data_IF_788566530877
#
_entry.id   IF_788566530877
#
_cell.length_a   1.000
_cell.length_b   1.000
_cell.length_c   1.000
_cell.angle_alpha   90.00
_cell.angle_beta   90.00
_cell.angle_gamma   90.00
#
_symmetry.space_group_name_H-M   'P 1'
#
loop_
_entity.id
_entity.type
_entity.pdbx_description
1 polymer ?
#
# COMPACT_ATOMS: atom_id res chain seq x y z
N UNK A 1 35.39 12.23 9.17
CA UNK A 1 35.12 10.39 8.46
C UNK A 1 36.24 10.14 8.90
N UNK A 2 36.66 8.72 9.33
CA UNK A 2 37.55 8.31 10.32
C UNK A 2 38.38 7.45 9.09
N UNK A 3 39.48 7.00 9.53
CA UNK A 3 40.59 6.51 8.32
C UNK A 3 40.05 5.57 8.06
N UNK A 4 39.33 4.75 9.08
CA UNK A 4 38.44 2.92 8.32
C UNK A 4 37.64 3.44 7.25
N UNK A 5 36.56 4.47 7.97
CA UNK A 5 35.84 4.99 6.88
C UNK A 5 36.26 5.44 5.61
N UNK A 6 37.39 5.94 5.37
CA UNK A 6 37.98 5.94 4.18
C UNK A 6 38.34 5.02 3.42
N UNK A 7 38.70 4.38 4.21
CA UNK A 7 39.59 2.68 3.46
C UNK A 7 38.31 2.04 3.34
N UNK A 8 37.37 1.68 3.95
CA UNK A 8 36.17 0.94 3.31
C UNK A 8 35.46 2.15 2.03
N UNK A 9 34.99 3.33 2.06
CA UNK A 9 34.65 3.70 0.65
C UNK A 9 36.01 3.46 -0.55
N UNK A 10 37.39 3.14 -0.01
CA UNK A 10 38.19 3.14 -1.38
C UNK A 10 37.78 1.33 -1.84
N UNK A 11 37.16 0.63 -0.48
CA UNK A 11 37.21 -0.86 -1.10
C UNK A 11 36.14 -1.47 -1.61
N UNK A 12 34.97 -0.29 -1.79
CA UNK A 12 33.90 -0.63 -2.28
C UNK A 12 33.83 -0.20 -3.46
N UNK A 13 34.52 0.80 -3.81
CA UNK A 13 34.31 1.47 -5.20
C UNK A 13 34.40 0.56 -6.70
N UNK A 14 36.04 -0.31 -6.41
CA UNK A 14 35.90 -1.39 -7.48
C UNK A 14 35.35 -2.40 -7.04
N UNK A 15 34.24 -2.70 -6.61
CA UNK A 15 32.78 -3.49 -6.88
C UNK A 15 32.33 -3.43 -7.89
N UNK A 16 31.71 -1.93 -8.17
CA UNK A 16 31.10 -1.12 -8.88
C UNK A 16 31.60 -1.63 -10.04
N UNK A 17 30.19 -1.86 -10.79
CA UNK A 17 30.06 -2.26 -12.45
C UNK A 17 29.80 -3.64 -12.48
N UNK A 18 30.09 -4.30 -10.95
CA UNK A 18 30.73 -5.57 -11.51
C UNK A 18 29.00 -6.71 -11.53
N UNK A 19 29.09 -7.75 -12.27
CA UNK A 19 28.21 -8.50 -13.10
C UNK A 19 28.48 -9.88 -12.01
N UNK A 20 27.30 -10.65 -11.56
CA UNK A 20 27.13 -11.94 -11.52
C UNK A 20 26.72 -13.08 -12.35
N UNK A 21 26.92 -14.07 -12.49
CA UNK A 21 26.32 -15.01 -12.66
C UNK A 21 25.14 -14.98 -12.98
N UNK A 22 24.40 -16.07 -14.22
CA UNK A 22 23.46 -15.49 -14.87
C UNK A 22 22.39 -16.13 -13.59
N UNK A 23 21.68 -16.30 -13.08
CA UNK A 23 20.74 -17.12 -12.62
C UNK A 23 19.90 -16.88 -13.17
N UNK A 24 19.18 -18.76 -12.83
CA UNK A 24 17.40 -18.90 -13.99
C UNK A 24 16.84 -19.27 -12.41
N UNK A 25 15.52 -19.00 -13.58
CA UNK A 25 14.44 -19.21 -11.91
C UNK A 25 14.48 -20.76 -12.16
N UNK A 26 14.10 -21.69 -10.52
CA UNK A 26 14.10 -23.32 -11.03
C UNK A 26 12.74 -23.70 -11.62
N UNK A 27 11.69 -22.72 -11.31
CA UNK A 27 10.49 -23.51 -12.07
C UNK A 27 10.56 -22.11 -13.30
N UNK A 28 9.38 -22.97 -13.96
CA UNK A 28 9.08 -22.04 -15.40
C UNK A 28 7.75 -21.07 -14.40
N UNK A 29 7.32 -19.59 -15.36
CA UNK A 29 6.15 -18.94 -15.22
C UNK A 29 5.06 -19.46 -14.90
N UNK A 30 4.36 -20.30 -13.38
CA UNK A 30 2.84 -21.17 -13.22
C UNK A 30 2.11 -20.35 -13.20
N UNK A 31 1.39 -20.97 -14.04
CA UNK A 31 -0.13 -20.74 -13.89
C UNK A 31 -1.11 -20.29 -12.93
N UNK A 32 -0.79 -21.34 -11.84
CA UNK A 32 -1.23 -21.91 -10.61
C UNK A 32 -0.18 -20.51 -9.60
N UNK A 33 0.53 -20.37 -9.95
CA UNK A 33 1.70 -18.98 -8.89
C UNK A 33 1.36 -17.65 -9.16
N UNK A 34 0.54 -17.70 -10.81
CA UNK A 34 -0.35 -16.29 -11.23
C UNK A 34 -1.19 -16.44 -10.60
N UNK A 35 -2.28 -17.38 -10.48
CA UNK A 35 -3.54 -17.44 -9.93
C UNK A 35 -3.76 -16.95 -8.48
N UNK A 36 -2.75 -17.57 -7.73
CA UNK A 36 -2.42 -17.89 -6.08
C UNK A 36 -1.83 -16.18 -6.05
N UNK A 37 -1.21 -15.33 -6.45
CA UNK A 37 -1.02 -14.25 -6.84
C UNK A 37 -1.95 -13.41 -6.91
N UNK A 38 -2.89 -13.48 -8.03
CA UNK A 38 -3.99 -12.87 -8.15
C UNK A 38 -5.20 -12.65 -6.78
N UNK A 39 -5.54 -13.84 -6.62
CA UNK A 39 -6.29 -14.25 -5.21
C UNK A 39 -5.62 -13.17 -3.95
N UNK A 40 -4.26 -13.61 -3.24
CA UNK A 40 -4.13 -12.70 -2.63
C UNK A 40 -3.93 -11.56 -2.73
N UNK A 41 -3.50 -10.40 -3.91
CA UNK A 41 -3.87 -9.25 -4.44
C UNK A 41 -5.06 -8.60 -4.54
N UNK A 42 -6.20 -9.51 -4.22
CA UNK A 42 -7.26 -9.42 -4.64
C UNK A 42 -6.98 -8.81 -6.05
N UNK A 43 -6.67 -9.06 -7.12
CA UNK A 43 -6.66 -8.86 -8.55
C UNK A 43 -7.49 -9.74 -8.97
N UNK A 44 -8.25 -8.82 -9.96
CA UNK A 44 -9.78 -9.01 -10.40
C UNK A 44 -9.70 -9.24 -11.69
N UNK A 45 -8.27 -8.82 -12.20
CA UNK A 45 -8.44 -8.68 -14.19
C UNK A 45 -8.27 -10.47 -14.46
N UNK A 46 -9.26 -10.27 -15.27
CA UNK A 46 -9.71 -11.86 -16.29
C UNK A 46 -8.30 -11.97 -16.96
N UNK A 47 -7.61 -10.95 -17.88
CA UNK A 47 -6.46 -11.50 -18.10
C UNK A 47 -5.55 -11.67 -17.93
N UNK A 48 -5.18 -12.11 -16.61
CA UNK A 48 -4.68 -12.95 -15.83
C UNK A 48 -4.89 -14.28 -15.73
N UNK A 49 -6.08 -14.97 -16.07
CA UNK A 49 -6.39 -16.40 -15.57
C UNK A 49 -7.49 -16.59 -16.01
N UNK A 50 -8.26 -16.01 -16.70
CA UNK A 50 -9.37 -16.48 -18.15
C UNK A 50 -8.39 -16.35 -19.38
N UNK A 51 -8.32 -17.48 -20.06
CA UNK A 51 -7.64 -17.68 -21.43
C UNK A 51 -8.55 -17.39 -22.65
N UNK A 52 -9.84 -17.53 -22.36
CA UNK A 52 -10.82 -16.96 -23.71
C UNK A 52 -10.69 -14.80 -23.34
N UNK A 53 -10.64 -14.42 -22.32
CA UNK A 53 -10.55 -13.18 -22.60
C UNK A 53 -9.40 -12.83 -23.12
N UNK A 54 -8.53 -13.68 -22.20
CA UNK A 54 -7.20 -13.01 -22.34
C UNK A 54 -6.72 -13.02 -24.08
N UNK A 55 -7.23 -13.97 -24.71
CA UNK A 55 -6.70 -14.16 -26.21
C UNK A 55 -7.58 -12.86 -27.29
N UNK A 56 -8.55 -11.76 -26.54
CA UNK A 56 -8.83 -10.80 -26.80
C UNK A 56 -8.03 -9.68 -26.58
N UNK A 57 -7.24 -10.21 -25.15
CA UNK A 57 -6.69 -8.88 -24.55
C UNK A 57 -5.44 -8.04 -25.32
N UNK A 58 -5.21 -7.59 -25.54
CA UNK A 58 -4.14 -6.50 -25.50
C UNK A 58 -2.48 -7.49 -25.70
N UNK A 59 -2.39 -8.72 -24.97
CA UNK A 59 -1.30 -9.15 -24.79
C UNK A 59 -1.45 -10.64 -25.61
N UNK A 60 -3.08 -10.53 -26.02
CA UNK A 60 -2.97 -11.98 -27.45
C UNK A 60 -2.80 -13.34 -26.62
N UNK A 61 -3.11 -13.65 -25.31
CA UNK A 61 -3.08 -14.79 -24.51
C UNK A 61 -2.90 -14.50 -23.00
N UNK A 62 -2.75 -15.24 -22.21
CA UNK A 62 -2.35 -14.63 -20.55
C UNK A 62 -1.21 -14.58 -19.88
N UNK A 63 -1.19 -13.49 -19.21
CA UNK A 63 0.33 -13.15 -19.20
C UNK A 63 0.38 -12.98 -17.41
N UNK A 64 1.80 -13.35 -16.76
CA UNK A 64 1.94 -12.81 -15.32
C UNK A 64 1.95 -10.89 -14.85
N UNK A 65 0.86 -10.85 -14.02
CA UNK A 65 0.62 -9.56 -13.72
C UNK A 65 2.17 -8.84 -13.32
N UNK A 66 2.29 -7.85 -14.35
CA UNK A 66 4.18 -6.83 -14.29
C UNK A 66 4.60 -6.84 -12.77
N UNK A 67 3.49 -6.41 -11.72
CA UNK A 67 4.54 -6.30 -10.47
C UNK A 67 5.24 -7.61 -10.07
N UNK A 68 4.75 -8.94 -11.02
CA UNK A 68 5.96 -10.19 -10.58
C UNK A 68 6.85 -10.23 -10.96
N UNK A 69 7.41 -9.47 -11.57
CA UNK A 69 8.79 -9.78 -12.35
C UNK A 69 10.47 -10.18 -11.61
N UNK A 70 10.59 -9.65 -10.91
CA UNK A 70 11.24 -10.03 -9.71
C UNK A 70 11.35 -11.84 -8.84
N UNK A 71 9.83 -12.09 -9.13
CA UNK A 71 9.53 -12.67 -7.88
C UNK A 71 9.81 -14.06 -8.31
N UNK A 72 9.89 -14.54 -9.53
CA UNK A 72 10.96 -15.44 -10.39
C UNK A 72 11.56 -15.88 -10.70
N UNK A 73 12.79 -15.18 -9.66
CA UNK A 73 14.13 -15.68 -9.43
C UNK A 73 14.55 -15.34 -8.02
N UNK A 74 13.00 -15.40 -6.91
CA UNK A 74 13.86 -15.11 -5.62
C UNK A 74 14.61 -16.11 -5.37
N UNK A 75 15.70 -16.03 -4.10
CA UNK A 75 15.55 -17.22 -3.77
C UNK A 75 14.88 -17.72 -2.16
N UNK A 76 14.96 -19.20 -2.17
CA UNK A 76 14.37 -19.89 -1.17
C UNK A 76 15.33 -19.82 0.10
N UNK A 77 14.58 -18.93 0.85
CA UNK A 77 15.83 -18.76 2.11
C UNK A 77 14.81 -19.15 3.49
N UNK A 78 14.63 -20.71 3.53
CA UNK A 78 14.09 -21.57 4.48
C UNK A 78 15.31 -22.16 5.02
N UNK A 79 15.69 -21.97 6.48
CA UNK A 79 17.06 -22.65 7.55
C UNK A 79 17.91 -21.36 7.58
N UNK A 80 17.46 -20.27 7.62
CA UNK A 80 18.17 -18.99 8.11
C UNK A 80 19.22 -18.12 7.01
N UNK A 81 19.61 -17.45 7.45
CA UNK A 81 20.68 -16.40 6.43
C UNK A 81 21.21 -16.63 5.78
N UNK A 82 21.94 -18.15 5.71
CA UNK A 82 23.01 -18.35 5.04
C UNK A 82 22.32 -19.43 3.84
N UNK A 83 21.43 -20.32 3.87
CA UNK A 83 20.09 -20.65 3.18
C UNK A 83 20.01 -20.55 1.74
N UNK A 84 20.36 -21.19 0.43
CA UNK A 84 19.56 -20.29 -0.56
C UNK A 84 20.29 -19.38 -1.00
N UNK A 85 21.09 -18.75 -0.32
CA UNK A 85 21.76 -17.13 -0.82
C UNK A 85 23.04 -17.96 -1.42
N UNK A 86 22.94 -17.29 -3.16
CA UNK A 86 23.82 -17.08 -4.33
C UNK A 86 25.45 -16.09 -3.84
N UNK A 87 26.22 -16.47 -3.07
CA UNK A 87 27.22 -15.61 -2.76
C UNK A 87 27.68 -14.96 -3.48
N UNK A 88 28.06 -15.58 -4.91
CA UNK A 88 28.64 -15.07 -6.59
C UNK A 88 28.27 -13.98 -7.06
N UNK A 89 26.87 -13.10 -6.31
CA UNK A 89 26.36 -12.16 -6.53
C UNK A 89 27.32 -10.96 -6.57
N UNK A 90 27.27 -9.72 -7.28
CA UNK A 90 28.43 -8.75 -7.39
C UNK A 90 28.10 -7.96 -5.94
N UNK A 91 26.61 -7.56 -5.29
CA UNK A 91 26.86 -7.11 -4.07
C UNK A 91 26.94 -7.88 -2.76
N UNK A 92 27.40 -8.96 -3.16
CA UNK A 92 27.71 -9.70 -2.07
C UNK A 92 28.95 -9.68 -1.17
N UNK A 93 30.03 -9.42 -2.10
CA UNK A 93 30.95 -8.69 -1.60
C UNK A 93 30.97 -7.16 -1.23
N UNK A 94 30.00 -6.18 -1.47
CA UNK A 94 30.14 -4.77 -0.79
C UNK A 94 29.02 -5.58 0.39
N UNK A 95 28.21 -6.57 0.28
CA UNK A 95 27.62 -5.95 1.72
C UNK A 95 28.56 -7.15 2.78
N UNK A 96 29.25 -7.95 2.93
CA UNK A 96 30.14 -8.52 3.49
C UNK A 96 31.10 -7.23 3.98
N UNK A 97 31.56 -6.55 3.02
CA UNK A 97 32.79 -5.93 4.02
C UNK A 97 31.84 -4.72 4.67
N UNK A 98 30.74 -4.28 3.96
CA UNK A 98 29.51 -3.32 5.06
C UNK A 98 29.23 -3.77 6.68
N UNK A 99 28.73 -5.29 6.69
CA UNK A 99 28.84 -6.12 7.53
C UNK A 99 29.95 -6.29 8.75
N UNK A 100 31.07 -6.32 7.96
CA UNK A 100 32.77 -5.96 8.64
C UNK A 100 32.83 -5.09 9.75
N UNK A 101 32.18 -3.82 8.76
CA UNK A 101 32.38 -2.63 8.98
C UNK A 101 31.53 -1.84 10.14
N UNK A 102 30.33 -3.23 10.67
CA UNK A 102 29.62 -2.86 11.30
C UNK A 102 27.64 -2.06 11.25
N UNK A 103 27.75 -1.90 9.92
CA UNK A 103 26.92 -1.90 9.23
C UNK A 103 25.72 -2.64 8.72
N UNK A 104 25.27 -3.71 9.96
CA UNK A 104 24.56 -5.20 9.71
C UNK A 104 22.90 -4.67 9.72
N UNK A 105 22.53 -3.46 9.93
CA UNK A 105 20.72 -3.25 9.51
C UNK A 105 21.09 -3.13 8.56
N UNK A 106 19.69 -3.56 7.39
CA UNK A 106 19.43 -3.51 6.37
C UNK A 106 17.93 -3.03 6.05
N UNK A 107 17.43 -2.46 4.94
CA UNK A 107 16.47 -2.14 4.44
C UNK A 107 16.30 -2.02 3.39
N UNK A 108 15.37 -2.41 2.52
CA UNK A 108 15.23 -2.02 0.79
C UNK A 108 14.27 -0.66 0.83
N UNK A 109 14.47 -0.05 0.37
CA UNK A 109 14.75 1.87 0.16
C UNK A 109 13.81 2.15 -1.28
N UNK A 110 14.21 1.50 -2.46
CA UNK A 110 13.61 1.66 -3.69
C UNK A 110 13.57 -0.12 -4.50
N UNK A 111 12.20 -0.12 -5.35
CA UNK A 111 11.91 -0.91 -6.41
C UNK A 111 11.72 -0.56 -7.84
N UNK A 112 12.18 -0.25 -8.67
CA UNK A 112 11.82 0.68 -10.03
C UNK A 112 11.96 -0.17 -11.08
N UNK A 113 10.55 -1.13 -11.40
CA UNK A 113 10.67 -1.83 -12.39
C UNK A 113 9.98 -1.24 -13.67
N UNK A 114 10.72 -1.73 -14.83
CA UNK A 114 10.33 -1.32 -16.01
C UNK A 114 10.10 -2.76 -16.89
N UNK A 115 9.22 -2.41 -18.15
CA UNK A 115 8.87 -4.06 -18.43
C UNK A 115 8.41 -3.81 -19.46
N UNK A 116 9.17 -4.51 -20.62
CA UNK A 116 9.44 -4.70 -21.98
C UNK A 116 8.64 -5.57 -22.77
N UNK A 117 8.24 -6.90 -22.14
CA UNK A 117 7.19 -7.63 -22.34
C UNK A 117 6.91 -8.44 -21.39
N UNK A 118 5.73 -8.88 -21.18
CA UNK A 118 4.84 -9.58 -20.19
C UNK A 118 5.03 -10.65 -20.21
N UNK A 119 5.78 -11.29 -18.79
CA UNK A 119 5.92 -12.31 -19.00
C UNK A 119 4.79 -13.77 -19.04
N UNK A 120 4.55 -14.72 -19.47
CA UNK A 120 3.51 -16.01 -19.85
C UNK A 120 3.42 -17.33 -18.93
N UNK A 121 2.75 -18.14 -18.51
CA UNK A 121 2.51 -19.12 -17.85
C UNK A 121 3.72 -20.05 -18.66
N UNK A 122 4.65 -20.71 -18.44
CA UNK A 122 6.11 -21.62 -19.26
C UNK A 122 6.95 -20.66 -19.64
N UNK A 123 7.31 -19.05 -19.62
CA UNK A 123 8.71 -19.10 -19.50
C UNK A 123 9.24 -19.35 -18.71
N UNK A 124 10.52 -19.05 -18.53
CA UNK A 124 12.31 -20.02 -17.46
C UNK A 124 12.71 -18.39 -17.89
N UNK A 125 12.81 -17.74 -17.11
CA UNK A 125 13.46 -16.49 -16.42
C UNK A 125 14.48 -16.35 -15.59
N UNK A 126 15.58 -15.56 -16.31
CA UNK A 126 16.62 -15.44 -16.14
C UNK A 126 17.00 -14.02 -16.00
N UNK A 127 17.50 -14.13 -14.35
CA UNK A 127 18.12 -12.45 -14.16
C UNK A 127 19.96 -12.38 -14.31
N UNK A 128 20.31 -11.20 -14.27
CA UNK A 128 21.47 -10.74 -14.01
C UNK A 128 21.70 -9.39 -14.02
N UNK A 129 22.35 -10.04 -12.03
CA UNK A 129 22.38 -8.80 -11.45
C UNK A 129 23.88 -8.04 -12.09
N UNK A 130 23.68 -6.28 -11.67
CA UNK A 130 24.93 -6.12 -11.61
C UNK A 130 24.93 -4.81 -10.51
N UNK A 131 26.09 -4.47 -9.72
CA UNK A 131 26.18 -3.72 -8.35
C UNK A 131 26.53 -2.06 -9.37
N UNK A 132 25.24 -1.50 -9.34
CA UNK A 132 25.49 -0.18 -10.36
C UNK A 132 26.08 0.98 -9.07
N UNK A 133 26.10 1.06 -8.09
CA UNK A 133 26.85 1.80 -7.51
C UNK A 133 26.07 1.54 -5.97
N UNK A 134 27.75 2.06 -4.77
CA UNK A 134 26.96 2.13 -3.61
C UNK A 134 27.30 3.70 -2.79
N UNK A 135 26.53 4.27 -2.32
CA UNK A 135 26.71 6.18 -2.15
C UNK A 135 27.88 5.87 -0.97
N UNK A 136 28.35 7.31 -0.96
CA UNK A 136 29.11 7.61 -0.18
C UNK A 136 28.46 7.71 1.28
N UNK A 137 28.96 7.99 2.41
CA UNK A 137 28.10 7.45 3.72
C UNK A 137 27.15 8.60 4.06
N UNK A 138 25.72 8.45 4.42
CA UNK A 138 24.69 8.75 4.19
C UNK A 138 23.99 9.06 5.99
N UNK A 139 23.90 10.14 6.69
CA UNK A 139 22.78 9.75 7.85
C UNK A 139 21.19 9.88 7.39
N UNK A 140 21.10 9.12 8.31
CA UNK A 140 19.18 8.76 8.28
C UNK A 140 18.82 9.01 9.45
N UNK A 141 17.07 8.98 9.57
CA UNK A 141 16.60 8.40 11.46
C UNK A 141 16.80 7.23 11.02
N UNK A 142 16.99 5.76 10.62
CA UNK A 142 17.64 4.47 10.86
C UNK A 142 19.05 5.00 11.43
N UNK A 143 19.78 5.10 10.89
CA UNK A 143 21.52 5.25 11.35
C UNK A 143 22.23 6.15 10.20
N UNK A 144 23.76 5.97 10.61
CA UNK A 144 24.49 6.11 9.54
C UNK A 144 25.10 4.65 8.71
N UNK A 145 25.11 4.98 7.34
CA UNK A 145 24.92 3.67 6.53
C UNK A 145 24.93 4.34 5.33
N UNK A 146 25.62 3.31 4.11
CA UNK A 146 25.52 3.54 2.53
C UNK A 146 24.24 2.86 1.71
N UNK A 147 23.72 3.31 1.01
CA UNK A 147 22.93 2.96 -0.12
C UNK A 147 23.75 2.23 -0.99
N UNK A 148 23.17 0.63 -1.37
CA UNK A 148 23.55 -0.25 -2.22
C UNK A 148 22.30 -0.25 -3.46
N UNK A 149 22.79 0.19 -4.73
CA UNK A 149 22.00 0.03 -5.83
C UNK A 149 22.37 -1.25 -6.70
N UNK A 150 21.60 -2.12 -7.05
CA UNK A 150 21.69 -3.05 -8.08
C UNK A 150 20.97 -2.49 -9.14
N UNK A 151 20.72 -3.06 -10.26
CA UNK A 151 20.16 -3.27 -11.49
C UNK A 151 20.48 -5.30 -12.20
N UNK A 152 18.96 -5.38 -12.16
CA UNK A 152 18.73 -6.48 -12.76
C UNK A 152 18.27 -6.71 -14.29
N UNK A 153 18.65 -7.24 -14.95
CA UNK A 153 17.92 -7.11 -16.20
C UNK A 153 17.33 -8.91 -16.73
N UNK A 154 16.27 -8.90 -17.07
CA UNK A 154 15.71 -10.21 -16.87
C UNK A 154 15.35 -10.45 -18.34
N UNK A 155 15.51 -11.76 -18.77
CA UNK A 155 15.26 -12.17 -20.21
C UNK A 155 14.43 -13.68 -19.60
N UNK A 156 13.75 -13.96 -20.94
CA UNK A 156 13.13 -15.41 -20.91
C UNK A 156 14.01 -16.37 -21.45
N UNK A 157 13.76 -17.79 -21.67
CA UNK A 157 14.83 -18.80 -21.97
C UNK A 157 15.15 -18.75 -23.56
N UNK A 158 14.94 -17.81 -24.16
CA UNK A 158 15.37 -17.51 -25.46
C UNK A 158 15.98 -16.37 -25.10
N UNK A 159 16.34 -15.36 -24.55
CA UNK A 159 17.71 -14.44 -24.51
C UNK A 159 16.68 -13.35 -24.61
N UNK A 160 15.19 -12.84 -24.86
CA UNK A 160 15.25 -11.87 -25.50
C UNK A 160 14.75 -10.80 -23.87
N UNK A 161 14.61 -10.33 -24.00
CA UNK A 161 14.43 -8.96 -22.99
C UNK A 161 13.18 -8.97 -22.14
N UNK A 162 13.27 -8.93 -20.87
CA UNK A 162 11.38 -8.99 -20.49
C UNK A 162 11.62 -7.84 -19.66
N UNK A 163 12.27 -7.21 -18.80
CA UNK A 163 12.25 -6.14 -18.21
C UNK A 163 13.60 -5.93 -17.20
N UNK A 164 13.32 -5.09 -16.59
CA UNK A 164 14.58 -4.37 -15.80
C UNK A 164 14.06 -4.03 -13.98
N UNK A 165 14.82 -4.43 -13.47
CA UNK A 165 14.67 -3.85 -11.87
C UNK A 165 15.62 -3.14 -11.42
N UNK A 166 15.40 -1.96 -11.17
CA UNK A 166 16.49 -1.15 -10.04
C UNK A 166 15.92 -1.39 -8.62
N UNK A 167 17.01 -1.78 -7.53
CA UNK A 167 16.57 -2.40 -5.90
C UNK A 167 17.55 -1.45 -5.98
N UNK A 168 17.27 -0.98 -4.64
CA UNK A 168 18.46 -0.07 -3.68
C UNK A 168 17.47 -0.58 -1.87
N UNK A 169 19.36 -0.78 -1.34
CA UNK A 169 18.77 -0.86 0.29
C UNK A 169 19.56 -0.34 0.55
N UNK A 170 19.33 0.30 1.76
CA UNK A 170 20.00 1.14 2.75
C UNK A 170 20.74 -0.25 3.46
N UNK A 171 22.24 0.06 3.84
CA UNK A 171 23.10 -1.41 5.14
C UNK A 171 23.53 0.04 6.12
N UNK A 172 22.85 -0.11 7.02
CA UNK A 172 23.41 1.04 8.15
C UNK A 172 24.08 0.58 9.40
N UNK A 173 24.73 1.39 10.49
CA UNK A 173 24.79 0.83 11.79
C UNK A 173 23.97 0.90 12.57
N UNK A 174 22.88 0.28 12.88
CA UNK A 174 22.52 0.23 14.46
C UNK A 174 22.55 0.95 15.55
N UNK A 175 21.30 1.74 16.36
CA UNK A 175 21.70 2.80 17.06
C UNK A 175 22.29 4.04 16.65
N UNK A 176 22.74 4.32 15.50
CA UNK A 176 23.50 5.63 15.33
C UNK A 176 22.39 6.26 14.09
N UNK A 177 21.44 6.23 14.19
CA UNK A 177 20.14 7.15 13.54
C UNK A 177 20.05 8.61 14.58
N UNK A 178 19.20 9.17 13.44
CA UNK A 178 19.20 10.76 13.65
C UNK A 178 17.98 11.14 15.17
N UNK A 179 18.98 11.27 15.67
CA UNK A 179 18.09 11.47 17.67
C UNK A 179 17.18 12.38 16.94
N UNK A 180 15.71 12.04 17.07
CA UNK A 180 14.59 12.84 16.71
C UNK A 180 14.54 13.02 18.04
N UNK A 181 14.45 14.96 17.89
CA UNK A 181 14.95 15.90 19.71
C UNK A 181 13.86 14.85 20.47
N UNK A 182 15.08 14.81 21.44
CA UNK A 182 14.88 14.35 22.62
C UNK A 182 13.40 14.91 23.43
N UNK A 183 12.10 14.78 23.09
CA UNK A 183 10.86 14.23 23.41
C UNK A 183 11.29 12.44 24.07
N UNK A 184 11.25 12.64 25.14
CA UNK A 184 11.16 10.98 25.99
C UNK A 184 10.30 10.60 25.33
N UNK A 185 10.51 9.33 24.51
CA UNK A 185 9.48 8.62 24.08
C UNK A 185 8.81 8.06 25.38
N UNK A 186 7.58 8.90 26.09
CA UNK A 186 7.00 8.37 27.34
C UNK A 186 6.37 7.06 26.90
N UNK A 187 6.79 6.21 27.47
CA UNK A 187 6.96 4.30 27.69
C UNK A 187 5.56 4.51 28.73
N UNK A 188 4.96 4.98 29.29
CA UNK A 188 3.94 5.05 30.23
C UNK A 188 2.67 4.80 29.02
N UNK A 189 2.00 4.15 29.88
CA UNK A 189 0.56 2.99 28.95
C UNK A 189 -0.23 4.46 28.73
N UNK A 190 -0.98 4.48 27.30
CA UNK A 190 -1.09 6.01 27.05
C UNK A 190 -2.81 5.98 27.90
N UNK A 191 -3.05 6.44 28.19
CA UNK A 191 -4.48 7.16 28.89
C UNK A 191 -5.65 6.71 27.94
N UNK A 192 -6.70 5.91 28.67
CA UNK A 192 -7.69 5.65 27.52
C UNK A 192 -8.75 6.59 27.33
N UNK A 193 -8.83 6.53 26.16
CA UNK A 193 -10.14 7.71 25.52
C UNK A 193 -11.03 7.74 27.12
N UNK A 194 -11.23 9.79 26.95
CA UNK A 194 -12.48 9.80 27.93
C UNK A 194 -13.65 9.29 27.65
N UNK A 195 -14.48 8.80 28.34
CA UNK A 195 -15.30 7.98 28.62
C UNK A 195 -16.70 8.96 27.70
N UNK A 196 -17.70 8.36 26.63
CA UNK A 196 -18.81 8.86 26.67
C UNK A 196 -19.68 9.39 27.79
N UNK A 197 -20.52 10.14 28.00
CA UNK A 197 -21.84 10.33 28.59
C UNK A 197 -23.02 10.24 28.20
N UNK A 198 -23.57 9.08 28.52
CA UNK A 198 -25.21 9.31 27.90
C UNK A 198 -26.49 9.05 29.00
N UNK A 199 -27.20 9.12 28.54
CA UNK A 199 -28.36 8.65 29.53
C UNK A 199 -29.34 7.88 28.78
N UNK A 200 -30.48 7.07 29.72
CA UNK A 200 -31.35 6.56 29.29
C UNK A 200 -32.09 6.24 28.28
N UNK A 201 -32.05 7.92 27.05
CA UNK A 201 -32.52 8.40 26.37
C UNK A 201 -32.16 8.21 25.04
N UNK A 202 -31.02 7.97 25.67
CA UNK A 202 -29.72 7.73 24.13
C UNK A 202 -29.29 6.00 24.27
N UNK A 203 -29.63 5.22 25.24
CA UNK A 203 -29.45 3.84 25.40
C UNK A 203 -29.22 3.02 24.31
N UNK A 204 -30.50 3.16 23.58
CA UNK A 204 -30.28 2.33 22.43
C UNK A 204 -29.84 2.59 21.60
N UNK A 205 -29.21 3.49 21.36
CA UNK A 205 -28.09 3.93 20.34
C UNK A 205 -26.44 3.20 20.73
N UNK A 206 -26.08 3.39 21.83
CA UNK A 206 -25.08 3.07 22.34
C UNK A 206 -24.84 1.22 22.49
N UNK A 207 -26.21 1.11 22.98
CA UNK A 207 -26.12 0.00 22.80
C UNK A 207 -26.24 -0.96 21.16
N UNK A 208 -26.37 -0.59 19.94
CA UNK A 208 -26.15 -0.53 19.01
C UNK A 208 -24.59 -0.30 18.55
N UNK A 209 -24.29 1.02 19.00
CA UNK A 209 -22.77 0.95 18.56
C UNK A 209 -21.91 -0.38 19.01
N UNK A 210 -22.54 -0.34 20.31
CA UNK A 210 -21.49 -2.61 20.95
C UNK A 210 -22.07 -3.34 20.07
N UNK A 211 -23.02 -3.28 19.35
CA UNK A 211 -23.43 -4.68 18.39
C UNK A 211 -22.75 -4.15 16.71
N UNK A 212 -22.43 -3.24 17.07
CA UNK A 212 -21.61 -2.74 15.39
C UNK A 212 -22.58 -2.30 14.15
N UNK A 213 -24.11 -1.36 15.17
CA UNK A 213 -25.15 -1.19 14.21
C UNK A 213 -24.91 0.50 14.68
N UNK A 214 -25.28 0.96 13.65
CA UNK A 214 -25.34 2.62 13.64
C UNK A 214 -26.91 2.65 13.61
N UNK A 215 -27.76 2.96 15.07
CA UNK A 215 -28.94 3.42 14.95
C UNK A 215 -29.21 4.30 15.06
N UNK A 216 -30.36 5.07 14.37
CA UNK A 216 -30.72 6.35 13.81
C UNK A 216 -32.18 6.37 13.82
N UNK A 217 -32.43 7.46 14.98
CA UNK A 217 -33.39 8.32 15.39
C UNK A 217 -34.71 7.89 14.60
N UNK A 218 -35.85 7.19 14.93
CA UNK A 218 -37.03 7.56 13.94
C UNK A 218 -38.29 8.16 14.50
N UNK A 219 -39.08 8.99 14.61
CA UNK A 219 -40.35 9.33 14.83
C UNK A 219 -41.32 8.56 14.49
N UNK A 220 -42.09 7.72 15.25
CA UNK A 220 -43.28 6.74 14.72
C UNK A 220 -44.43 7.30 14.27
N UNK A 221 -44.80 8.24 14.34
CA UNK A 221 -45.75 9.11 13.96
C UNK A 221 -45.16 9.71 12.44
N UNK A 222 -44.32 10.75 12.26
CA UNK A 222 -43.95 10.94 11.09
C UNK A 222 -43.32 10.74 10.13
N UNK A 223 -42.63 9.02 10.55
CA UNK A 223 -41.32 8.77 9.79
C UNK A 223 -39.90 9.59 9.81
N UNK A 224 -40.23 10.44 10.34
CA UNK A 224 -38.85 11.56 10.58
C UNK A 224 -37.45 10.50 11.25
N UNK A 225 -36.70 11.12 10.51
CA UNK A 225 -35.42 10.37 11.03
C UNK A 225 -34.64 11.54 11.26
N UNK A 226 -33.68 11.36 12.65
CA UNK A 226 -33.14 12.58 12.98
C UNK A 226 -31.82 12.52 14.09
N UNK A 227 -30.92 13.09 13.92
CA UNK A 227 -29.64 13.11 14.72
C UNK A 227 -29.07 14.49 14.80
N UNK A 228 -28.48 14.70 16.26
CA UNK A 228 -28.41 13.65 17.43
C UNK A 228 -29.52 13.48 18.04
N UNK A 229 -30.07 12.52 18.51
CA UNK A 229 -31.27 12.10 19.18
C UNK A 229 -31.91 13.09 20.22
N UNK A 230 -33.56 13.57 19.95
CA UNK A 230 -33.73 14.37 20.18
C UNK A 230 -35.27 14.07 21.32
N UNK A 231 -35.62 14.59 22.04
CA UNK A 231 -37.16 13.95 23.06
C UNK A 231 -38.30 14.12 22.36
N UNK A 232 -38.50 14.97 21.28
CA UNK A 232 -39.98 14.99 20.75
C UNK A 232 -39.55 15.63 19.16
N UNK A 233 -40.67 15.24 18.22
CA UNK A 233 -39.98 15.67 16.91
C UNK A 233 -40.11 16.89 16.92
N UNK A 234 -39.43 17.80 16.23
CA UNK A 234 -39.58 19.51 15.98
C UNK A 234 -40.48 20.07 15.03
N UNK A 235 -41.40 19.14 13.98
CA UNK A 235 -42.29 19.77 13.77
C UNK A 235 -43.44 19.52 14.41
N UNK A 236 -43.95 17.78 14.18
CA UNK A 236 -45.16 17.46 15.20
C UNK A 236 -44.87 17.17 17.09
N UNK A 237 -44.17 17.56 17.67
CA UNK A 237 -43.93 17.78 18.88
C UNK A 237 -44.28 16.24 19.50
N UNK A 238 -44.68 14.71 18.63
CA UNK A 238 -44.47 13.51 18.84
C UNK A 238 -43.40 12.50 19.76
N UNK A 239 -43.50 12.32 20.67
CA UNK A 239 -42.76 11.85 21.73
C UNK A 239 -42.34 9.71 21.63
N UNK A 240 -43.51 9.60 20.70
CA UNK A 240 -43.44 8.17 20.09
C UNK A 240 -42.21 8.19 18.75
N UNK A 241 -41.04 7.46 19.39
CA UNK A 241 -39.78 6.97 18.22
C UNK A 241 -39.42 5.24 18.56
N UNK A 242 -38.98 5.24 17.25
CA UNK A 242 -38.01 4.00 17.39
C UNK A 242 -37.29 4.28 16.74
N UNK A 243 -36.05 3.24 16.02
CA UNK A 243 -34.94 3.18 15.37
C UNK A 243 -34.66 2.34 13.95
N UNK A 244 -34.22 3.21 13.13
CA UNK A 244 -33.59 2.11 11.84
C UNK A 244 -32.06 2.09 12.08
N UNK A 245 -31.51 0.81 11.90
CA UNK A 245 -30.03 0.49 11.54
C UNK A 245 -29.96 1.35 10.27
N UNK A 246 -28.65 2.20 10.18
CA UNK A 246 -28.02 3.01 8.84
C UNK A 246 -27.46 1.94 7.95
N UNK A 247 -27.29 2.00 6.66
CA UNK A 247 -26.70 1.14 5.86
C UNK A 247 -25.18 1.73 6.16
N UNK A 248 -24.48 2.36 6.91
CA UNK A 248 -23.54 2.78 7.75
C UNK A 248 -22.60 3.91 6.27
N UNK A 249 -23.30 4.01 5.25
CA UNK A 249 -22.70 4.53 3.69
C UNK A 249 -23.16 6.32 4.33
N UNK A 250 -22.10 7.26 3.72
CA UNK A 250 -22.59 8.54 3.69
C UNK A 250 -21.59 8.98 2.34
N UNK A 251 -21.46 10.47 2.69
CA UNK A 251 -20.39 11.08 2.54
C UNK A 251 -19.77 12.04 3.20
N UNK A 252 -18.51 12.79 3.07
CA UNK A 252 -17.97 13.93 3.65
C UNK A 252 -18.36 15.27 3.33
N UNK A 253 -19.64 16.00 4.17
CA UNK A 253 -20.13 16.90 4.06
C UNK A 253 -19.43 18.47 4.68
N UNK A 254 -18.70 18.20 5.57
CA UNK A 254 -17.91 19.19 5.82
C UNK A 254 -16.52 18.41 6.96
N UNK A 255 -15.33 19.03 7.32
CA UNK A 255 -14.92 18.27 8.22
C UNK A 255 -13.25 19.83 8.77
N UNK A 256 -12.98 19.46 9.69
CA UNK A 256 -11.83 20.17 10.86
C UNK A 256 -11.30 19.32 11.21
N UNK A 257 -9.74 19.27 11.29
CA UNK A 257 -8.90 19.03 12.14
C UNK A 257 -7.92 19.57 12.72
N UNK A 258 -8.85 19.74 14.01
CA UNK A 258 -7.57 20.56 15.53
C UNK A 258 -6.47 19.69 15.65
N UNK A 259 -5.36 20.89 15.81
CA UNK A 259 -4.13 20.64 16.03
C UNK A 259 -3.24 21.18 17.62
N UNK A 260 -3.90 22.14 18.19
CA UNK A 260 -3.76 22.14 19.55
C UNK A 260 -5.09 22.70 20.42
N UNK A 261 -5.02 21.96 21.86
CA UNK A 261 -3.80 21.20 22.56
C UNK A 261 -4.10 19.70 21.91
N UNK A 262 -3.12 18.85 21.87
CA UNK A 262 -2.72 17.75 22.21
C UNK A 262 -3.36 16.63 23.19
N UNK A 263 -4.35 15.53 23.17
CA UNK A 263 -4.08 15.24 24.18
C UNK A 263 -4.07 13.89 24.03
N UNK A 264 -3.29 13.37 25.12
CA UNK A 264 -2.17 11.76 24.82
C UNK A 264 -3.29 10.53 24.24
N UNK A 265 -4.67 11.01 24.75
CA UNK A 265 -5.70 9.47 24.73
C UNK A 265 -6.39 9.69 23.78
N UNK A 266 -6.06 10.39 22.39
CA UNK A 266 -6.09 10.48 20.56
C UNK A 266 -5.23 10.87 19.83
N UNK A 267 -5.59 10.42 19.14
CA UNK A 267 -4.59 10.27 17.88
C UNK A 267 -4.82 11.33 16.95
N UNK A 268 -3.49 11.25 16.08
CA UNK A 268 -3.48 12.71 15.64
C UNK A 268 -3.07 12.14 14.06
N UNK A 269 -3.01 13.28 12.90
CA UNK A 269 -4.52 14.29 13.04
C UNK A 269 -6.01 13.70 13.32
N UNK A 270 -6.25 14.24 14.69
CA UNK A 270 -7.70 14.49 14.73
C UNK A 270 -8.94 14.74 13.80
N UNK A 271 -8.82 14.05 12.57
CA UNK A 271 -9.68 14.57 12.04
C UNK A 271 -11.68 14.30 12.32
N UNK A 272 -12.22 15.80 12.33
CA UNK A 272 -12.90 15.62 13.28
C UNK A 272 -14.63 15.90 11.53
N UNK A 273 -15.10 15.30 11.07
CA UNK A 273 -15.93 14.80 9.59
C UNK A 273 -17.20 15.29 10.57
N UNK A 274 -18.39 16.24 9.82
CA UNK A 274 -19.51 15.95 9.39
C UNK A 274 -19.99 14.93 8.33
N UNK A 275 -20.73 13.66 8.39
CA UNK A 275 -21.18 12.69 7.98
C UNK A 275 -22.23 12.73 7.05
N UNK A 276 -22.92 13.15 6.18
CA UNK A 276 -24.44 12.85 5.75
C UNK A 276 -23.93 11.19 4.96
N UNK A 277 -25.07 11.42 6.12
CA UNK A 277 -25.82 9.59 5.39
C UNK A 277 -26.90 9.20 4.40
N UNK A 278 -26.81 8.39 3.65
CA UNK A 278 -27.51 8.02 2.71
C UNK A 278 -28.66 8.08 3.23
N UNK A 279 -29.19 7.94 4.69
CA UNK A 279 -30.44 7.95 4.99
C UNK A 279 -31.10 9.95 5.45
N UNK A 280 -30.02 10.30 4.77
CA UNK A 280 -29.95 11.97 4.76
C UNK A 280 -29.96 12.68 6.39
N UNK A 281 -29.72 12.01 7.08
CA UNK A 281 -29.58 12.96 8.68
C UNK A 281 -27.72 12.83 8.53
N UNK A 282 -27.16 13.61 9.31
CA UNK A 282 -25.57 14.32 9.62
C UNK A 282 -25.22 13.48 10.99
N UNK A 283 -23.90 13.15 10.91
CA UNK A 283 -23.68 12.71 12.13
C UNK A 283 -21.76 12.77 12.21
N UNK A 284 -21.78 13.65 13.52
CA UNK A 284 -20.39 13.69 14.10
C UNK A 284 -19.39 13.14 14.63
N UNK A 285 -18.01 12.93 13.27
CA UNK A 285 -17.20 11.00 13.97
C UNK A 285 -16.22 11.65 13.40
N UNK A 286 -15.34 10.50 13.92
CA UNK A 286 -14.05 10.69 13.17
C UNK A 286 -13.61 10.39 11.97
N UNK A 287 -13.06 10.97 10.76
CA UNK A 287 -12.65 10.47 9.91
C UNK A 287 -11.43 9.38 9.78
N UNK A 288 -10.88 8.35 9.51
CA UNK A 288 -9.52 7.38 10.13
C UNK A 288 -9.53 7.00 8.89
N UNK A 289 -8.40 6.21 8.94
CA UNK A 289 -7.60 5.40 7.64
C UNK A 289 -7.40 6.91 6.54
N UNK A 290 -7.09 7.89 6.85
CA UNK A 290 -6.97 9.08 5.85
C UNK A 290 -6.45 10.34 6.32
N UNK A 291 -5.47 10.68 5.30
CA UNK A 291 -5.01 11.87 6.52
C UNK A 291 -5.61 13.16 5.74
N UNK A 292 -5.19 14.41 6.74
CA UNK A 292 -6.04 15.56 6.06
C UNK A 292 -5.87 16.40 4.70
N UNK A 293 -4.83 16.33 3.85
CA UNK A 293 -4.61 16.58 2.67
C UNK A 293 -4.92 15.97 1.44
N UNK A 294 -5.44 14.54 1.87
CA UNK A 294 -6.25 13.77 1.28
C UNK A 294 -7.84 13.62 0.95
N UNK A 295 -8.14 14.81 2.54
CA UNK A 295 -9.86 14.74 1.91
C UNK A 295 -10.57 15.33 0.83
N UNK A 296 -11.39 15.66 0.79
CA UNK A 296 -12.58 15.88 -0.39
C UNK A 296 -13.87 15.82 -0.09
N UNK A 297 -14.90 17.06 -0.37
CA UNK A 297 -16.12 17.23 0.75
C UNK A 297 -16.58 16.17 -0.83
N UNK A 298 -17.97 15.86 -0.11
CA UNK A 298 -18.52 14.66 -1.14
C UNK A 298 -17.90 13.39 -1.88
N UNK A 299 -16.48 12.95 -0.30
CA UNK A 299 -15.82 11.96 -0.49
C UNK A 299 -16.57 10.61 0.43
N UNK A 300 -16.95 9.51 -0.88
CA UNK A 300 -17.94 8.54 0.07
C UNK A 300 -17.20 7.51 1.05
N UNK A 301 -17.37 7.59 2.26
CA UNK A 301 -17.17 7.29 3.75
C UNK A 301 -18.09 5.85 4.26
N UNK A 302 -18.18 4.82 4.75
CA UNK A 302 -18.10 3.56 5.61
C UNK A 302 -17.55 3.97 6.66
N UNK A 303 -18.59 3.25 7.83
CA UNK A 303 -18.41 3.42 9.22
C UNK A 303 -17.53 2.13 9.31
N UNK A 304 -16.66 2.58 10.54
CA UNK A 304 -16.07 1.50 10.95
C UNK A 304 -15.94 1.94 12.03
N UNK A 305 -15.40 0.85 13.55
CA UNK A 305 -15.55 1.17 14.61
C UNK A 305 -14.32 0.82 15.22
N UNK A 306 -14.46 1.57 16.53
CA UNK A 306 -13.29 1.65 17.64
C UNK A 306 -13.75 1.24 18.29
N UNK A 307 -13.12 0.09 19.02
CA UNK A 307 -13.50 -0.63 20.60
C UNK A 307 -12.83 0.36 21.49
N UNK A 308 -12.92 1.06 21.99
CA UNK A 308 -12.54 2.23 22.93
C UNK A 308 -11.80 1.64 24.43
N UNK A 309 -13.19 0.40 25.09
CA UNK A 309 -13.24 0.40 26.15
C UNK A 309 -14.04 -1.44 25.81
N UNK A 310 -13.98 -2.47 27.11
CA UNK A 310 -14.66 -3.25 27.01
C UNK A 310 -15.93 -3.74 26.79
N UNK A 311 -16.90 -2.19 27.01
CA UNK A 311 -18.59 -1.83 26.57
C UNK A 311 -18.93 -0.62 26.01
N UNK A 312 -17.29 0.03 25.57
CA UNK A 312 -17.80 0.89 24.33
C UNK A 312 -16.91 1.36 23.10
N UNK A 313 -18.06 1.01 22.21
CA UNK A 313 -17.37 1.27 21.11
C UNK A 313 -18.12 2.84 20.55
N UNK A 314 -17.12 3.14 19.73
CA UNK A 314 -17.17 4.41 19.02
C UNK A 314 -17.59 3.95 17.22
N UNK A 315 -18.31 5.04 16.69
CA UNK A 315 -18.54 4.89 15.19
C UNK A 315 -16.94 6.17 14.90
N UNK A 316 -16.64 5.28 13.89
CA UNK A 316 -15.57 6.18 13.07
C UNK A 316 -16.22 5.87 11.88
N UNK A 317 -15.80 7.22 10.61
CA UNK A 317 -16.07 6.65 9.26
C UNK A 317 -14.43 6.90 8.51
N UNK A 318 -14.41 6.08 7.69
CA UNK A 318 -13.29 5.39 6.75
C UNK A 318 -13.62 6.02 5.31
N UNK A 319 -12.72 6.23 4.00
CA UNK A 319 -13.03 6.25 2.62
C UNK A 319 -13.52 4.70 2.34
N UNK A 320 -14.30 4.75 1.34
CA UNK A 320 -14.95 3.52 0.86
C UNK A 320 -13.54 2.91 -0.36
N UNK A 321 -13.58 1.70 -0.18
CA UNK A 321 -12.96 0.88 -1.01
C UNK A 321 -13.37 1.50 -2.16
N UNK A 322 -12.87 1.62 -3.63
CA UNK A 322 -13.20 2.26 -4.74
C UNK A 322 -13.82 0.58 -5.40
N UNK A 323 -14.43 0.42 -6.11
CA UNK A 323 -15.06 -0.52 -7.11
C UNK A 323 -14.31 -0.55 -8.27
N UNK A 324 -13.58 -1.57 -8.37
CA UNK A 324 -12.95 -1.81 -9.41
C UNK A 324 -13.57 -1.37 -10.63
N UNK A 325 -13.10 -0.95 -11.97
CA UNK A 325 -13.35 -0.64 -13.28
C UNK A 325 -13.59 -1.92 -14.06
N UNK A 326 -14.28 -1.89 -14.78
CA UNK A 326 -14.34 -3.23 -15.21
C UNK A 326 -14.14 -2.98 -16.94
N UNK A 327 -14.64 -1.77 -17.23
CA UNK A 327 -14.03 -1.15 -18.36
C UNK A 327 -12.77 -0.84 -18.86
N UNK A 328 -12.17 -0.40 -19.78
CA UNK A 328 -10.87 0.35 -19.62
C UNK A 328 -11.27 1.93 -20.41
N UNK A 329 -10.51 2.24 -19.46
CA UNK A 329 -10.24 4.59 -19.66
C UNK A 329 -9.68 4.52 -21.05
N UNK A 330 -9.74 5.29 -21.83
CA UNK A 330 -9.80 5.65 -23.22
C UNK A 330 -8.42 7.01 -22.76
N UNK A 331 -7.23 6.74 -23.67
CA UNK A 331 -6.66 8.35 -23.84
C UNK A 331 -7.73 9.48 -23.70
N UNK A 332 -8.50 9.67 -24.16
CA UNK A 332 -9.62 10.51 -24.25
C UNK A 332 -10.00 11.14 -23.32
N UNK A 333 -10.05 10.03 -21.98
CA UNK A 333 -10.80 10.29 -20.71
C UNK A 333 -10.34 10.79 -19.63
N UNK A 334 -8.66 10.77 -19.82
CA UNK A 334 -7.93 11.73 -18.69
C UNK A 334 -7.29 12.85 -19.35
N UNK A 335 -7.03 13.33 -17.98
CA UNK A 335 -6.51 14.93 -17.96
C UNK A 335 -5.58 14.89 -16.62
N UNK A 336 -4.28 15.74 -17.16
CA UNK A 336 -3.08 16.20 -15.97
C UNK A 336 -3.80 16.45 -14.75
N UNK A 337 -3.77 16.11 -13.51
CA UNK A 337 -4.32 16.55 -12.44
C UNK A 337 -5.49 15.61 -12.08
N UNK A 338 -6.09 14.94 -12.64
CA UNK A 338 -7.22 13.46 -12.62
C UNK A 338 -6.69 12.73 -11.68
N UNK A 339 -7.77 12.90 -10.37
CA UNK A 339 -7.28 12.39 -9.17
C UNK A 339 -7.85 11.34 -8.84
N UNK A 340 -6.98 10.06 -8.36
CA UNK A 340 -7.51 8.24 -8.39
C UNK A 340 -8.29 8.31 -7.20
N UNK A 341 -9.60 7.50 -7.04
CA UNK A 341 -10.01 7.55 -5.58
C UNK A 341 -9.48 6.85 -4.72
N UNK A 342 -9.34 7.65 -3.34
CA UNK A 342 -8.27 6.79 -2.53
C UNK A 342 -9.05 5.47 -2.26
N UNK A 343 -8.06 4.33 -1.57
CA UNK A 343 -8.10 3.18 -1.47
C UNK A 343 -7.47 2.76 -0.17
N UNK A 344 -8.55 2.44 1.00
CA UNK A 344 -7.51 1.72 2.04
C UNK A 344 -7.66 0.78 1.46
N UNK A 345 -6.77 -0.25 2.41
CA UNK A 345 -6.25 -1.55 2.18
C UNK A 345 -5.77 -1.63 3.84
N UNK A 346 -6.43 -2.82 4.09
CA UNK A 346 -6.49 -3.22 5.51
C UNK A 346 -5.23 -4.15 5.91
N UNK A 347 -3.87 -3.57 6.45
CA UNK A 347 -3.06 -4.72 6.61
C UNK A 347 -3.07 -5.72 7.37
N UNK A 348 -3.73 -6.52 7.64
CA UNK A 348 -3.80 -7.89 8.54
C UNK A 348 -2.49 -8.99 8.10
N UNK A 349 -2.50 -9.32 9.60
CA UNK A 349 -1.86 -10.36 9.38
C UNK A 349 -1.53 -11.71 8.31
N UNK A 350 -3.10 -11.90 7.58
CA UNK A 350 -3.58 -13.10 6.33
C UNK A 350 -2.64 -12.00 5.50
N UNK A 351 -3.00 -11.06 5.19
CA UNK A 351 -2.17 -9.82 3.78
C UNK A 351 -0.96 -10.31 3.93
N UNK A 352 -0.24 -10.16 5.08
CA UNK A 352 0.88 -9.88 5.31
C UNK A 352 1.92 -10.97 4.91
N UNK A 353 1.39 -12.11 6.03
CA UNK A 353 2.04 -13.40 5.57
C UNK A 353 1.33 -14.61 3.79
N UNK A 354 0.58 -14.23 3.49
CA UNK A 354 -0.07 -14.68 2.18
C UNK A 354 0.75 -13.66 0.92
N UNK A 355 1.22 -12.57 1.54
CA UNK A 355 1.66 -11.74 0.70
C UNK A 355 3.11 -12.06 0.48
N UNK A 356 4.00 -12.21 1.37
CA UNK A 356 5.13 -13.01 1.45
C UNK A 356 5.63 -14.40 0.77
N UNK A 357 4.74 -14.95 1.10
CA UNK A 357 4.39 -16.54 0.02
C UNK A 357 3.72 -16.21 -1.21
N UNK A 358 2.91 -15.78 -1.49
CA UNK A 358 2.73 -15.27 -3.22
C UNK A 358 3.36 -14.89 -3.89
N UNK A 359 4.52 -14.12 -3.30
CA UNK A 359 5.80 -13.74 -4.03
C UNK A 359 7.04 -14.53 -3.84
N UNK A 360 7.15 -15.20 -2.95
CA UNK A 360 8.23 -16.19 -2.72
C UNK A 360 9.19 -15.04 -1.98
N UNK A 361 9.09 -14.54 -1.60
CA UNK A 361 9.31 -13.81 -0.50
C UNK A 361 9.74 -14.38 0.86
N UNK A 362 10.53 -15.61 1.23
CA UNK A 362 11.12 -16.10 2.30
C UNK A 362 11.96 -15.68 3.12
N UNK A 363 11.54 -14.55 3.40
CA UNK A 363 12.76 -13.92 4.22
C UNK A 363 11.66 -13.66 6.10
N UNK A 364 12.41 -14.29 6.90
CA UNK A 364 11.76 -14.71 8.56
C UNK A 364 10.61 -13.42 9.06
N UNK A 365 11.35 -12.30 8.59
CA UNK A 365 10.52 -10.86 9.29
C UNK A 365 8.80 -10.60 8.62
N UNK A 366 8.64 -11.54 7.29
CA UNK A 366 7.16 -11.40 7.02
C UNK A 366 6.38 -12.53 7.52
N UNK A 367 6.69 -13.42 8.10
CA UNK A 367 6.17 -14.27 8.41
C UNK A 367 6.22 -15.37 9.86
N UNK A 368 7.78 -14.61 10.78
CA UNK A 368 8.42 -14.81 11.95
C UNK A 368 8.36 -13.72 12.94
N UNK A 369 7.06 -13.39 13.83
CA UNK A 369 6.98 -12.84 14.83
C UNK A 369 8.11 -12.43 15.59
N UNK A 370 9.35 -13.84 15.83
CA UNK A 370 9.80 -13.91 17.03
C UNK A 370 10.98 -13.35 16.26
N UNK A 371 11.21 -13.55 15.17
CA UNK A 371 12.60 -13.19 13.93
C UNK A 371 12.21 -11.44 13.69
N UNK A 372 11.00 -10.95 13.81
CA UNK A 372 11.25 -9.90 13.48
C UNK A 372 11.44 -8.96 14.84
N UNK A 373 10.53 -8.99 15.70
CA UNK A 373 11.09 -8.66 17.25
C UNK A 373 12.91 -8.88 17.50
N UNK A 374 13.56 -9.73 16.98
CA UNK A 374 14.75 -10.14 17.25
C UNK A 374 15.59 -8.96 16.79
N UNK A 375 14.92 -8.25 15.43
CA UNK A 375 15.77 -7.27 14.44
C UNK A 375 15.23 -6.05 14.82
N UNK A 376 14.14 -5.72 15.59
CA UNK A 376 14.07 -4.68 16.29
C UNK A 376 12.72 -4.12 15.84
N UNK A 377 11.65 -4.75 15.18
CA UNK A 377 10.47 -4.46 14.57
C UNK A 377 9.66 -5.02 15.88
N UNK A 378 8.27 -4.14 15.89
CA UNK A 378 7.13 -4.36 17.09
C UNK A 378 6.41 -5.63 16.32
N UNK A 379 6.16 -6.23 14.96
CA UNK A 379 5.65 -7.56 14.14
C UNK A 379 6.33 -7.40 13.00
N UNK A 380 5.77 -8.26 12.44
CA UNK A 380 6.08 -9.04 11.23
C UNK A 380 5.63 -7.47 10.41
N UNK A 381 6.24 -7.28 8.83
CA UNK A 381 6.12 -6.15 8.06
C UNK A 381 5.59 -6.36 7.13
N UNK A 382 4.87 -5.84 5.92
CA UNK A 382 4.87 -6.26 4.99
C UNK A 382 6.06 -6.20 3.64
N UNK A 383 6.34 -6.99 2.98
CA UNK A 383 7.08 -7.01 1.89
C UNK A 383 7.06 -6.16 0.80
N UNK A 384 8.09 -5.31 0.40
CA UNK A 384 8.01 -4.78 -0.86
C UNK A 384 7.27 -5.03 -1.95
N UNK A 385 7.38 -6.67 -2.36
CA UNK A 385 6.79 -6.77 -3.44
C UNK A 385 5.08 -7.04 -3.09
N UNK A 386 4.77 -7.36 -1.84
CA UNK A 386 3.10 -6.83 -1.64
C UNK A 386 2.72 -5.59 -2.12
N UNK A 387 3.67 -4.71 -1.48
CA UNK A 387 3.42 -3.29 -2.00
C UNK A 387 3.05 -3.29 -3.05
N UNK A 388 3.96 -3.37 -3.97
CA UNK A 388 4.18 -3.56 -5.58
C UNK A 388 3.02 -3.89 -6.42
N UNK A 389 2.12 -5.19 -5.56
CA UNK A 389 1.26 -5.84 -6.12
C UNK A 389 0.30 -5.21 -5.90
N UNK A 390 -0.59 -4.33 -4.68
CA UNK A 390 -1.44 -4.10 -4.53
C UNK A 390 -1.56 -2.44 -4.95
N UNK A 391 -0.65 -1.67 -5.08
CA UNK A 391 -0.20 -0.69 -6.19
C UNK A 391 -0.58 -0.68 -7.20
N UNK A 392 0.06 -1.39 -8.35
CA UNK A 392 -0.56 -2.40 -9.30
C UNK A 392 -1.93 -2.37 -9.90
N UNK A 393 -2.09 -3.60 -8.61
CA UNK A 393 -3.87 -3.76 -8.69
C UNK A 393 -4.51 -2.45 -8.63
N UNK A 394 -4.68 -1.29 -7.63
CA UNK A 394 -5.40 -0.23 -7.62
C UNK A 394 -4.87 0.51 -8.42
N UNK A 395 -3.93 0.61 -9.58
CA UNK A 395 -4.05 1.78 -10.58
C UNK A 395 -4.37 0.61 -11.86
N UNK A 396 -5.00 -0.67 -12.02
CA UNK A 396 -5.50 -1.47 -13.17
C UNK A 396 -7.23 -1.51 -12.86
N UNK A 397 -7.45 -1.23 -11.24
CA UNK A 397 -8.60 -1.25 -10.64
C UNK A 397 -9.31 0.54 -11.07
N UNK A 398 -8.40 1.53 -11.26
CA UNK A 398 -8.99 2.48 -11.93
C UNK A 398 -8.85 2.90 -13.47
N UNK A 399 -7.63 2.02 -13.56
CA UNK A 399 -7.69 2.57 -15.20
C UNK A 399 -8.29 1.24 -16.13
N UNK A 400 -8.51 0.15 -15.60
CA UNK A 400 -9.52 -0.85 -16.65
C UNK A 400 -8.73 -1.71 -17.26
N UNK A 401 -9.05 -3.21 -17.10
CA UNK A 401 -8.47 -4.28 -17.44
C UNK A 401 -7.17 -4.64 -18.71
N UNK A 402 -7.38 -3.27 -20.08
CA UNK A 402 -6.95 -3.63 -21.31
C UNK A 402 -5.49 -2.55 -20.76
N UNK A 403 -5.25 -1.95 -19.86
CA UNK A 403 -4.40 -1.14 -19.50
C UNK A 403 -2.61 -2.32 -19.38
N UNK A 404 -2.04 -1.51 -20.33
CA UNK A 404 -0.44 -2.01 -20.18
C UNK A 404 0.76 -0.76 -19.49
N UNK A 405 1.54 -2.10 -18.36
CA UNK A 405 2.16 -0.85 -17.66
C UNK A 405 3.35 -1.01 -18.28
N UNK A 406 4.21 0.41 -18.52
CA UNK A 406 5.34 0.75 -18.73
C UNK A 406 6.70 0.09 -17.92
N UNK A 407 6.16 0.61 -16.56
CA UNK A 407 6.99 0.52 -15.47
C UNK A 407 6.02 0.42 -14.02
N UNK A 408 6.80 0.52 -13.03
CA UNK A 408 5.87 0.40 -11.76
C UNK A 408 7.42 0.89 -11.40
N UNK A 409 7.46 2.78 -9.94
CA UNK A 409 8.68 3.14 -9.42
C UNK A 409 8.13 3.18 -8.19
N UNK A 410 8.64 2.63 -7.15
CA UNK A 410 8.11 2.47 -5.99
C UNK A 410 9.64 3.41 -4.60
N UNK A 411 9.15 3.83 -4.11
CA UNK A 411 10.36 4.34 -2.89
C UNK A 411 9.49 4.06 -1.55
N UNK A 412 10.16 3.06 -0.73
CA UNK A 412 10.07 2.66 0.70
C UNK A 412 10.20 3.90 1.36
N UNK A 413 9.31 4.07 2.54
CA UNK A 413 9.24 4.58 3.75
C UNK A 413 8.96 4.11 5.55
N UNK A 414 8.11 4.55 5.98
CA UNK A 414 7.51 3.76 7.08
C UNK A 414 7.16 2.60 6.66
N UNK A 415 6.86 1.32 7.82
CA UNK A 415 6.59 0.19 7.47
C UNK A 415 5.29 -0.04 7.70
N UNK A 416 4.84 -0.91 6.90
CA UNK A 416 2.75 -1.73 7.29
C UNK A 416 3.41 -2.91 8.14
N UNK A 417 2.51 -2.67 9.24
CA UNK A 417 2.13 -3.61 10.09
C UNK A 417 0.97 -4.22 10.27
N UNK A 418 0.54 -5.45 10.77
CA UNK A 418 -0.60 -6.01 10.78
C UNK A 418 -1.46 -5.18 11.95
N UNK A 419 -2.52 -4.71 11.43
CA UNK A 419 -3.50 -3.80 12.42
C UNK A 419 -3.40 -1.98 11.55
N UNK A 420 -2.51 -2.16 10.61
CA UNK A 420 -2.26 -0.72 10.01
C UNK A 420 -3.37 -0.87 8.96
N UNK A 421 -3.91 0.54 8.80
CA UNK A 421 -4.27 0.53 7.67
C UNK A 421 -3.66 1.45 6.48
N UNK A 422 -3.58 1.17 5.29
CA UNK A 422 -2.76 1.70 4.26
C UNK A 422 -3.66 2.37 2.99
N UNK A 423 -3.67 3.59 2.79
CA UNK A 423 -4.43 4.37 2.00
C UNK A 423 -3.80 4.65 0.68
N UNK A 424 -4.10 4.08 -0.15
CA UNK A 424 -3.49 4.57 -1.63
C UNK A 424 -4.09 6.07 -2.52
N UNK A 425 -3.46 6.45 -2.61
CA UNK A 425 -4.05 7.53 -3.37
C UNK A 425 -2.99 8.23 -4.02
N UNK A 426 -3.69 9.26 -5.05
CA UNK A 426 -2.73 9.55 -6.48
C UNK A 426 -2.94 10.54 -7.36
N UNK A 427 -2.69 10.60 -8.28
CA UNK A 427 -3.06 11.62 -9.44
C UNK A 427 -2.15 11.80 -10.47
N UNK A 428 -3.04 12.20 -11.61
CA UNK A 428 -2.27 11.82 -13.00
C UNK A 428 -1.64 13.36 -13.27
N UNK A 429 -0.07 12.76 -13.55
CA UNK A 429 0.93 14.27 -14.05
C UNK A 429 1.40 14.17 -14.88
N UNK A 430 1.29 13.33 -15.79
CA UNK A 430 1.97 13.58 -17.12
C UNK A 430 0.77 13.02 -18.53
N UNK A 431 0.66 12.95 -19.68
CA UNK A 431 -0.29 12.56 -20.77
C UNK A 431 0.32 12.43 -21.82
N UNK A 432 1.07 11.50 -22.22
CA UNK A 432 2.12 11.86 -23.34
C UNK A 432 0.74 11.44 -24.71
N UNK A 433 1.70 10.83 -25.92
CA UNK A 433 1.88 9.90 -27.00
C UNK A 433 1.37 9.11 -27.05
N UNK A 434 0.56 8.60 -27.76
CA UNK A 434 0.69 6.86 -27.89
C UNK A 434 -0.33 6.51 -26.87
N UNK A 435 -1.30 6.92 -26.13
CA UNK A 435 -1.89 6.38 -24.90
C UNK A 435 -1.04 6.77 -24.13
N UNK A 436 0.03 7.02 -23.08
CA UNK A 436 0.69 7.25 -22.29
C UNK A 436 0.56 7.64 -21.30
N UNK A 437 0.19 7.46 -20.22
CA UNK A 437 -0.55 8.18 -18.85
C UNK A 437 0.64 7.83 -17.53
N UNK A 438 1.05 8.89 -16.92
CA UNK A 438 2.02 8.93 -15.52
C UNK A 438 0.93 9.32 -14.36
N UNK A 439 0.85 8.14 -13.83
CA UNK A 439 0.22 8.36 -11.99
C UNK A 439 1.41 8.51 -11.33
N UNK A 440 1.33 9.62 -10.15
CA UNK A 440 1.71 10.08 -9.15
C UNK A 440 1.60 9.21 -7.75
N UNK A 441 1.48 8.73 -6.93
CA UNK A 441 1.08 7.91 -5.85
C UNK A 441 1.46 8.29 -4.96
N UNK A 442 1.04 7.91 -3.41
CA UNK A 442 0.94 7.49 -2.64
C UNK A 442 0.70 6.50 -1.35
N UNK A 443 1.03 5.56 -0.32
CA UNK A 443 0.39 4.46 -0.25
C UNK A 443 0.89 5.40 1.45
N UNK A 444 -0.27 5.44 2.27
CA UNK A 444 -0.06 6.36 3.90
C UNK A 444 -0.46 5.08 5.19
N UNK A 445 0.14 5.25 5.91
CA UNK A 445 -0.36 4.72 7.00
C UNK A 445 -0.34 5.67 8.03
N UNK A 446 -0.30 4.67 9.69
CA UNK A 446 -0.24 5.79 10.62
C UNK A 446 1.03 6.32 11.25
N UNK A 447 1.97 5.57 10.68
CA UNK A 447 3.54 6.27 10.96
C UNK A 447 4.37 7.30 9.31
N UNK A 448 3.48 7.32 8.68
CA UNK A 448 3.32 7.95 7.52
C UNK A 448 3.31 7.95 6.42
N UNK A 449 4.04 7.82 5.49
CA UNK A 449 4.30 7.45 3.98
C UNK A 449 4.97 5.96 3.57
N UNK A 450 4.14 5.25 3.51
CA UNK A 450 4.76 3.39 3.32
C UNK A 450 5.59 3.45 2.12
N UNK A 451 4.32 4.00 0.88
CA UNK A 451 5.22 3.89 -0.37
C UNK A 451 4.96 5.51 -1.21
N UNK A 452 6.11 6.03 -1.71
CA UNK A 452 5.59 6.91 -3.00
C UNK A 452 6.28 6.22 -4.04
N UNK A 453 5.65 6.73 -5.13
CA UNK A 453 5.95 6.16 -6.34
C UNK A 453 5.46 7.04 -7.43
N UNK A 454 5.35 6.19 -8.82
CA UNK A 454 5.37 6.36 -10.17
C UNK A 454 4.95 5.31 -10.87
N UNK A 455 4.00 5.44 -12.03
CA UNK A 455 3.67 4.10 -12.87
C UNK A 455 3.29 4.80 -14.10
N UNK A 456 3.59 4.42 -15.31
CA UNK A 456 3.48 4.82 -16.28
C UNK A 456 2.68 4.00 -17.23
N UNK A 457 1.45 4.02 -17.66
CA UNK A 457 0.33 2.97 -18.45
C UNK A 457 0.53 3.57 -19.61
N UNK A 458 -0.16 2.54 -20.12
CA UNK A 458 -0.51 2.54 -21.58
C UNK A 458 -2.43 2.60 -21.80
N UNK A 459 -2.58 3.66 -21.76
CA UNK A 459 -4.51 3.24 -22.23
C UNK A 459 -4.33 3.09 -23.80
N UNK A 460 -5.80 2.45 -24.31
CA UNK A 460 -6.06 2.77 -25.90
C UNK A 460 -6.19 3.97 -26.26
N UNK A 461 -6.27 4.29 -27.16
CA UNK A 461 -6.64 5.86 -28.18
C UNK A 461 -8.12 5.60 -28.67
N UNK A 462 -8.83 4.76 -27.77
CA UNK A 462 -10.15 4.70 -28.00
C UNK A 462 -11.00 4.52 -29.38
N UNK A 463 -12.15 3.77 -29.60
CA UNK A 463 -12.54 4.21 -30.96
C UNK A 463 -12.40 5.51 -31.98
N UNK A 464 -11.44 5.49 -32.78
CA UNK A 464 -11.76 6.59 -33.94
C UNK A 464 -13.18 6.96 -34.21
N UNK A 465 -13.85 8.24 -33.62
CA UNK A 465 -14.85 8.67 -34.35
C UNK A 465 -14.92 8.15 -36.14
N UNK A 466 -15.87 7.41 -36.46
CA UNK A 466 -15.79 7.56 -38.04
C UNK A 466 -15.79 8.93 -38.47
N UNK A 467 -15.28 8.92 -39.17
CA UNK A 467 -14.80 10.64 -40.29
C UNK A 467 -15.83 10.68 -40.92
N UNK A 468 -16.73 11.31 -40.43
CA UNK A 468 -18.02 11.49 -41.89
C UNK A 468 -17.40 11.17 -42.80
N UNK A 469 -17.79 10.45 -43.89
CA UNK A 469 -17.66 10.13 -45.41
C UNK A 469 -18.92 11.16 -45.70
N UNK A 470 -18.78 12.46 -46.29
CA UNK A 470 -19.21 13.39 -47.21
C UNK A 470 -19.05 13.02 -48.34
#
# INVERSE_FOLDING_TARGET
MSDVDAALDTALQPLVGGQGPVQVATEPVGASAVSAWCAVMSEANPLFVDEAVAASGPHGGIVAPPATLNMWTMPVRIGGDSVGRDTDQPQQAAYQLLDDAGFTGVVATNSDQAYEAHLRPGDIVSARTTLVGVSPQKQTALGIGHFVTTEVAYANQHGDPVGTLTFRIFKFRPGTGRQRGDEPVDDSPRPERPRPRWNQDQAWHWEGLRQHELRIQRFTGSGRLVHPPVVADPTTHDMAYDWVVASGRGSLYSWTAPEHPKVPAFDYPLVVGLVELEEGVRVVSNIVGVRPDQLEIGMPLEVCWLDSHDDVTLHQFRPVRPDRRTDTLVRGDVSVGDRLPPCPIDVTTELVMSGALATFDHQDVHHDSDAARAKGLPDIIMNILTSSGLAARWLGDWAGDRVVFRNLRIGLGASNHPGDTMTMTGSVTDVGEGGAVTVAFVGTNSLGNHIRGSAELVLPEGPQGAEGSA
#
